data_IF_036601440172
#
_entry.id   IF_036601440172
#
_cell.length_a   1.000
_cell.length_b   1.000
_cell.length_c   1.000
_cell.angle_alpha   90.00
_cell.angle_beta   90.00
_cell.angle_gamma   90.00
#
_symmetry.space_group_name_H-M   'P 1'
#
loop_
_entity.id
_entity.type
_entity.pdbx_description
1 polymer ?
#
# COMPACT_ATOMS: atom_id res chain seq x y z
N UNK A 1 11.38 11.01 -4.53
CA UNK A 1 10.44 10.84 -3.30
C UNK A 1 10.40 9.37 -2.32
N UNK A 2 10.05 8.69 -3.39
CA UNK A 2 9.16 7.16 -3.18
C UNK A 2 10.32 6.81 -2.68
N UNK A 3 11.89 6.55 -3.31
CA UNK A 3 12.28 6.01 -3.76
C UNK A 3 13.80 6.79 -1.92
N UNK A 4 13.46 7.36 -2.03
CA UNK A 4 13.92 7.95 -0.84
C UNK A 4 13.09 7.42 0.80
N UNK A 5 11.90 7.61 0.72
CA UNK A 5 11.42 6.27 1.69
C UNK A 5 11.55 5.26 1.75
N UNK A 6 11.60 4.73 0.23
CA UNK A 6 12.12 3.00 0.38
C UNK A 6 13.02 2.93 0.54
N UNK A 7 14.48 3.54 0.52
CA UNK A 7 15.68 3.74 0.98
C UNK A 7 15.11 3.47 3.30
N UNK A 8 14.64 4.54 3.53
CA UNK A 8 14.26 4.43 5.03
C UNK A 8 13.79 3.27 5.27
N UNK A 9 12.97 2.90 4.59
CA UNK A 9 12.17 1.46 5.02
C UNK A 9 13.63 0.28 4.39
N UNK A 10 13.97 0.06 3.63
CA UNK A 10 15.33 -0.66 3.63
C UNK A 10 15.85 -1.08 4.79
N UNK A 11 16.76 0.21 5.23
CA UNK A 11 17.45 -0.11 6.17
C UNK A 11 16.53 -0.34 7.34
N UNK A 12 15.50 0.40 8.22
CA UNK A 12 14.92 -0.31 9.41
C UNK A 12 14.52 -1.63 8.86
N UNK A 13 13.64 -1.82 8.02
CA UNK A 13 13.49 -3.78 7.85
C UNK A 13 14.83 -4.81 8.10
N UNK A 14 15.98 -4.26 7.26
CA UNK A 14 16.66 -5.11 6.79
C UNK A 14 16.70 -5.70 5.49
N UNK A 15 15.65 -4.87 4.87
CA UNK A 15 15.59 -5.67 3.51
C UNK A 15 16.69 -4.92 1.86
N UNK A 16 16.57 -5.83 0.84
CA UNK A 16 17.71 -5.53 0.03
C UNK A 16 17.23 -4.91 -1.11
N UNK A 17 17.97 -4.55 -2.06
CA UNK A 17 17.81 -3.63 -3.24
C UNK A 17 16.68 -5.00 -4.07
N UNK A 18 16.96 -6.13 -3.73
CA UNK A 18 15.76 -6.85 -5.15
C UNK A 18 13.94 -6.91 -4.38
N UNK A 19 14.64 -6.58 -2.43
CA UNK A 19 13.12 -6.02 -2.23
C UNK A 19 12.41 -5.11 -2.10
N UNK A 20 13.12 -3.95 -2.76
CA UNK A 20 12.75 -2.61 -2.99
C UNK A 20 12.29 -2.83 -4.32
N UNK A 21 12.84 -3.33 -5.08
CA UNK A 21 12.48 -2.95 -6.67
C UNK A 21 11.06 -4.27 -6.66
N UNK A 22 11.23 -5.73 -6.00
CA UNK A 22 9.66 -6.55 -6.14
C UNK A 22 8.65 -5.66 -5.74
N UNK A 23 8.61 -4.57 -4.63
CA UNK A 23 7.99 -3.47 -3.93
C UNK A 23 7.48 -2.74 -4.93
N UNK A 24 8.49 -2.21 -5.83
CA UNK A 24 8.30 -0.70 -6.90
C UNK A 24 7.38 -1.63 -8.12
N UNK A 25 7.76 -2.86 -8.55
CA UNK A 25 6.65 -3.74 -9.52
C UNK A 25 5.84 -4.32 -8.79
N UNK A 26 5.20 -4.00 -7.80
CA UNK A 26 4.19 -4.37 -7.49
C UNK A 26 3.80 -5.97 -7.38
N UNK A 27 4.72 -6.34 -7.03
CA UNK A 27 4.88 -8.23 -6.79
C UNK A 27 4.31 -8.53 -5.22
N UNK A 28 3.59 -9.15 -5.14
CA UNK A 28 2.95 -9.69 -3.73
C UNK A 28 4.01 -9.99 -2.90
N UNK A 29 4.29 -9.75 -1.85
CA UNK A 29 5.54 -10.19 -0.63
C UNK A 29 5.66 -11.47 -0.69
N UNK A 30 6.72 -12.01 -0.04
CA UNK A 30 6.50 -13.17 -0.42
C UNK A 30 7.17 -13.77 0.99
N UNK A 31 8.20 -12.88 1.45
CA UNK A 31 9.40 -13.22 2.41
C UNK A 31 8.42 -11.98 3.56
N UNK A 32 9.06 -12.63 4.96
CA UNK A 32 8.46 -11.71 6.13
C UNK A 32 9.35 -10.16 5.83
N UNK A 33 10.58 -10.45 5.23
CA UNK A 33 11.57 -8.77 5.25
C UNK A 33 10.76 -7.98 4.02
N UNK A 34 10.05 -8.79 3.25
CA UNK A 34 9.02 -8.21 2.16
C UNK A 34 7.81 -7.65 2.76
N UNK A 35 6.96 -8.48 3.73
CA UNK A 35 6.10 -7.78 4.36
C UNK A 35 5.99 -6.77 5.08
N UNK A 36 7.50 -6.92 6.31
CA UNK A 36 7.74 -6.03 6.68
C UNK A 36 8.05 -4.65 6.26
N UNK A 37 8.73 -4.78 5.05
CA UNK A 37 9.27 -3.73 3.97
C UNK A 37 7.75 -2.57 3.70
N UNK A 38 7.38 -3.66 3.28
CA UNK A 38 5.72 -3.52 2.71
C UNK A 38 5.15 -2.14 3.77
N UNK A 39 4.60 -2.73 4.74
CA UNK A 39 4.15 -2.73 6.16
C UNK A 39 4.56 -0.84 6.19
N UNK A 40 6.23 -0.47 6.33
CA UNK A 40 7.14 0.58 6.76
C UNK A 40 6.39 1.76 5.88
N UNK A 41 6.00 1.20 4.19
CA UNK A 41 6.30 1.91 3.49
C UNK A 41 4.79 3.00 3.05
N UNK A 42 3.86 1.79 3.71
CA UNK A 42 2.98 2.20 4.16
C UNK A 42 2.34 3.13 5.32
N UNK A 43 3.27 3.08 6.24
CA UNK A 43 3.05 3.58 7.24
C UNK A 43 3.77 5.03 7.10
N UNK A 44 4.62 4.75 6.53
CA UNK A 44 5.02 6.63 5.54
C UNK A 44 4.68 7.37 5.48
N UNK A 45 3.50 6.67 4.01
CA UNK A 45 2.22 7.50 4.09
C UNK A 45 1.14 7.56 4.63
N UNK A 46 1.18 6.52 5.66
CA UNK A 46 -0.43 6.91 6.35
C UNK A 46 -1.10 5.64 6.01
N UNK A 47 -1.21 4.88 4.79
CA UNK A 47 -1.82 4.45 4.63
C UNK A 47 -2.81 3.07 5.78
N UNK A 48 -1.52 3.05 6.45
CA UNK A 48 -1.85 2.53 7.66
C UNK A 48 -1.32 2.42 8.89
N UNK A 49 -2.25 2.39 9.85
CA UNK A 49 -1.32 2.75 11.43
C UNK A 49 -0.55 2.19 11.99
N UNK A 50 -0.40 1.29 11.41
CA UNK A 50 0.36 -0.47 11.90
C UNK A 50 -0.24 -1.59 12.55
N UNK A 51 -2.00 -1.59 12.61
CA UNK A 51 -2.67 -2.10 13.47
C UNK A 51 -4.00 -2.07 12.30
N UNK A 52 -4.21 -1.17 11.77
CA UNK A 52 -5.38 -1.36 10.59
C UNK A 52 -5.32 0.06 9.32
N UNK A 53 -6.21 -0.44 8.18
CA UNK A 53 -6.30 0.34 7.23
C UNK A 53 -6.78 2.14 7.43
N UNK A 54 -6.15 2.89 7.36
CA UNK A 54 -6.26 3.99 7.30
C UNK A 54 -6.94 4.66 5.97
N UNK A 55 -7.99 5.25 6.41
CA UNK A 55 -8.53 5.56 4.82
C UNK A 55 -7.97 6.92 4.57
N UNK A 56 -7.99 7.98 5.00
CA UNK A 56 -7.52 9.27 4.99
C UNK A 56 -6.40 9.08 4.57
N UNK A 57 -5.59 8.41 4.94
CA UNK A 57 -3.93 8.67 4.54
C UNK A 57 -3.72 7.72 3.19
N UNK A 58 -4.78 6.82 2.96
CA UNK A 58 -4.92 6.00 1.72
C UNK A 58 -5.31 7.28 0.31
N UNK A 59 -6.49 8.08 0.67
CA UNK A 59 -6.96 9.24 0.07
C UNK A 59 -6.01 10.41 -0.40
N UNK A 60 -5.48 10.58 0.84
CA UNK A 60 -3.93 11.58 0.35
C UNK A 60 -2.82 10.86 -0.92
N UNK A 61 -2.42 9.55 -0.26
CA UNK A 61 -2.21 9.01 -1.50
C UNK A 61 -2.28 8.70 -2.87
N UNK A 62 -3.71 8.43 -3.02
CA UNK A 62 -4.31 8.58 -4.27
C UNK A 62 -4.66 9.96 -4.68
N UNK A 63 -4.70 10.64 -3.88
CA UNK A 63 -4.74 12.24 -4.46
C UNK A 63 -3.55 13.11 -5.08
N UNK A 64 -2.30 12.52 -4.46
CA UNK A 64 -1.01 12.69 -5.19
C UNK A 64 -0.71 11.83 -6.37
N UNK A 65 -1.13 10.89 -6.64
CA UNK A 65 -1.30 9.69 -7.75
C UNK A 65 -2.39 10.33 -9.04
N UNK A 66 -3.29 10.44 -8.63
CA UNK A 66 -4.59 10.39 -9.09
C UNK A 66 -5.57 11.89 -9.62
N UNK A 67 -4.92 12.95 -8.47
CA UNK A 67 -5.79 14.28 -7.76
C UNK A 67 -6.28 14.82 -9.18
N UNK A 68 -6.19 14.65 -10.30
CA UNK A 68 -6.64 15.71 -11.76
C UNK A 68 -7.55 14.45 -12.37
N UNK A 69 -7.97 13.34 -11.76
CA UNK A 69 -8.84 11.79 -12.33
C UNK A 69 -9.77 12.25 -11.33
N UNK A 70 -10.87 12.41 -11.73
CA UNK A 70 -12.59 12.52 -10.42
C UNK A 70 -12.38 10.82 -10.94
N UNK A 71 -13.04 10.72 -11.60
CA UNK A 71 -13.08 9.12 -11.74
C UNK A 71 -12.30 7.69 -10.93
N UNK A 72 -11.03 8.30 -11.12
CA UNK A 72 -10.14 7.34 -10.31
C UNK A 72 -10.35 7.66 -8.85
N UNK A 73 -10.57 8.94 -8.51
CA UNK A 73 -10.52 9.62 -7.00
C UNK A 73 -11.78 8.67 -6.38
N UNK A 74 -12.93 8.97 -7.30
CA UNK A 74 -14.03 8.13 -6.84
C UNK A 74 -13.69 6.64 -6.62
N UNK A 75 -13.65 5.80 -7.69
CA UNK A 75 -12.77 4.66 -7.31
C UNK A 75 -12.38 4.39 -5.88
N UNK A 76 -11.23 4.98 -5.82
CA UNK A 76 -10.48 4.71 -4.77
C UNK A 76 -10.87 5.05 -3.85
N UNK A 77 -12.05 6.22 -3.36
CA UNK A 77 -12.82 5.89 -2.18
C UNK A 77 -13.75 5.34 -2.20
N UNK A 78 -14.25 4.51 -2.76
CA UNK A 78 -15.23 3.52 -3.12
C UNK A 78 -14.14 1.81 -2.38
N UNK A 79 -13.18 1.95 -2.80
CA UNK A 79 -12.15 0.70 -2.59
C UNK A 79 -11.64 1.00 -1.38
N UNK A 80 -11.71 2.26 -0.95
CA UNK A 80 -11.20 2.71 0.52
C UNK A 80 -12.44 2.60 1.51
N UNK A 81 -13.62 2.68 1.29
CA UNK A 81 -14.60 1.96 1.79
C UNK A 81 -14.43 0.90 2.62
N UNK A 82 -14.62 -0.17 1.26
CA UNK A 82 -14.45 -1.82 1.19
C UNK A 82 -13.16 -2.11 1.51
N UNK A 83 -12.39 -1.31 2.03
CA UNK A 83 -11.34 -1.78 2.84
C UNK A 83 -11.21 -1.40 4.44
N UNK A 84 -12.24 -0.74 4.98
CA UNK A 84 -11.96 0.32 6.06
C UNK A 84 -11.85 -0.35 7.65
N UNK A 85 -12.60 -1.79 6.88
CA UNK A 85 -12.53 -2.47 8.36
C UNK A 85 -11.60 -4.06 8.12
N UNK A 86 -10.28 -3.68 7.10
CA UNK A 86 -8.88 -4.75 7.10
C UNK A 86 -8.04 -3.75 8.45
N UNK A 87 -7.86 -5.21 9.26
CA UNK A 87 -7.12 -4.89 10.29
C UNK A 87 -6.52 -6.22 10.45
N UNK A 88 -5.38 -6.23 11.29
CA UNK A 88 -4.41 -7.34 11.72
C UNK A 88 -3.56 -6.88 12.44
N UNK A 89 -3.00 -7.54 13.97
CA UNK A 89 -2.06 -7.23 14.90
C UNK A 89 -0.76 -7.24 14.59
N UNK A 90 -0.39 -8.02 13.27
CA UNK A 90 0.66 -8.39 12.84
C UNK A 90 0.88 -6.87 11.48
N UNK A 91 1.73 -6.19 11.99
CA UNK A 91 2.10 -5.17 11.18
C UNK A 91 2.29 -5.27 9.70
N UNK A 92 2.97 -6.24 9.52
CA UNK A 92 3.39 -6.97 8.30
C UNK A 92 2.50 -7.58 7.39
N UNK A 93 1.92 -8.51 8.36
CA UNK A 93 0.49 -9.23 7.12
C UNK A 93 -0.62 -8.32 7.09
N UNK A 94 -0.56 -7.19 8.09
CA UNK A 94 -1.70 -6.00 7.73
C UNK A 94 -1.59 -5.57 6.42
N UNK A 95 -0.02 -5.11 6.28
CA UNK A 95 0.29 -4.83 5.08
C UNK A 95 -0.12 -5.29 3.43
N UNK A 96 0.13 -6.70 3.69
CA UNK A 96 -0.23 -7.80 2.11
C UNK A 96 -1.77 -7.41 2.76
N UNK A 97 -2.49 -7.69 3.56
CA UNK A 97 -4.04 -7.85 3.54
C UNK A 97 -4.45 -6.43 2.93
N UNK A 98 -3.66 -5.30 3.46
CA UNK A 98 -4.60 -3.95 2.68
C UNK A 98 -4.23 -4.10 1.14
N UNK A 99 -2.66 -4.74 0.81
CA UNK A 99 -2.57 -4.57 -0.44
C UNK A 99 -3.83 -5.02 -1.18
N UNK A 100 -4.05 -6.34 -1.15
CA UNK A 100 -4.89 -7.78 -0.97
C UNK A 100 -6.53 -7.12 -1.39
N UNK A 101 -6.57 -6.63 -0.32
CA UNK A 101 -8.37 -5.99 -0.60
C UNK A 101 -8.32 -5.00 -1.41
N UNK A 102 -7.05 -4.21 -1.73
CA UNK A 102 -7.17 -3.12 -2.39
C UNK A 102 -7.00 -3.26 -4.19
N UNK A 103 -6.25 -4.04 -4.14
CA UNK A 103 -6.14 -4.54 -5.43
C UNK A 103 -6.67 -5.70 -6.19
N UNK A 104 -8.37 -6.25 -5.29
CA UNK A 104 -9.16 -6.79 -5.39
C UNK A 104 -10.48 -6.10 -5.51
N UNK A 105 -10.26 -4.64 -5.04
CA UNK A 105 -11.72 -3.52 -5.25
C UNK A 105 -10.99 -3.01 -6.78
N UNK A 106 -10.09 -2.48 -6.73
CA UNK A 106 -9.83 -1.87 -8.05
C UNK A 106 -9.94 -2.69 -9.41
N UNK A 107 -9.45 -4.50 -9.07
CA UNK A 107 -9.60 -5.47 -10.79
C UNK A 107 -11.16 -5.29 -10.57
N UNK A 108 -12.36 -5.67 -9.18
CA UNK A 108 -13.30 -5.34 -9.43
C UNK A 108 -14.14 -4.08 -10.39
N UNK A 109 -13.36 -2.89 -10.38
CA UNK A 109 -14.41 -2.01 -11.14
C UNK A 109 -13.42 -1.67 -12.53
N UNK A 110 -12.40 -2.79 -12.83
CA UNK A 110 -11.79 -2.53 -14.25
C UNK A 110 -10.32 -1.79 -14.33
N UNK A 111 -9.89 -1.76 -12.94
CA UNK A 111 -8.71 -1.04 -13.12
C UNK A 111 -7.79 -1.65 -12.43
N UNK A 112 -7.05 -1.95 -13.37
CA UNK A 112 -5.48 -2.71 -12.97
C UNK A 112 -4.36 -1.67 -12.07
N UNK A 113 -3.64 -2.42 -10.82
CA UNK A 113 -2.80 -1.80 -10.65
C UNK A 113 -1.28 -1.96 -11.09
N UNK A 114 -1.11 -1.39 -12.18
CA UNK A 114 0.00 -1.34 -12.93
C UNK A 114 1.06 -0.03 -12.91
N UNK A 115 2.15 -0.09 -13.19
CA UNK A 115 3.40 0.43 -13.02
C UNK A 115 3.45 1.19 -13.81
#
# INVERSE_FOLDING_TARGET
>A
MVRGMAEECKKQEGATDDDVEAMIEDKTPETQVQKCFLSCFQQQFQVSDGKKFNKDGFMQLCGMMFGDDEEKMNTAEEVADECSSVENADRCQLSVDIKDCVEKGLEKRGIKMEK
#
